data_IF_432725594943
#
_entry.id   IF_432725594943
#
_cell.length_a   1.000
_cell.length_b   1.000
_cell.length_c   1.000
_cell.angle_alpha   90.00
_cell.angle_beta   90.00
_cell.angle_gamma   90.00
#
_symmetry.space_group_name_H-M   'P 1'
#
loop_
_entity.id
_entity.type
_entity.pdbx_description
1 polymer ?
#
# COMPACT_ATOMS: atom_id res chain seq x y z
N UNK A 1 -12.08 4.19 1.87
CA UNK A 1 -11.16 3.56 2.54
C UNK A 1 -10.57 4.23 4.01
N UNK A 2 -10.07 3.47 4.65
CA UNK A 2 -9.44 3.97 5.92
C UNK A 2 -7.99 3.68 5.95
N UNK A 3 -7.28 4.92 6.76
CA UNK A 3 -6.09 4.83 7.08
C UNK A 3 -5.74 4.99 8.67
N UNK A 4 -4.63 4.10 9.09
CA UNK A 4 -4.12 4.03 10.30
C UNK A 4 -3.19 4.79 10.29
N UNK A 5 -2.62 5.74 11.36
CA UNK A 5 -1.20 6.03 11.42
C UNK A 5 -0.43 5.61 13.00
N UNK A 6 0.51 5.02 13.09
CA UNK A 6 1.45 5.11 14.18
C UNK A 6 2.88 5.51 14.16
N UNK A 7 3.55 6.09 14.66
CA UNK A 7 5.19 6.51 14.69
C UNK A 7 6.12 5.45 13.97
N UNK A 8 6.39 5.18 12.88
CA UNK A 8 7.22 4.18 11.89
C UNK A 8 5.94 3.17 11.00
N UNK A 9 4.74 3.82 11.13
CA UNK A 9 4.14 2.68 10.65
C UNK A 9 2.72 3.27 9.65
N UNK A 10 2.17 3.43 8.56
CA UNK A 10 0.45 3.04 8.04
C UNK A 10 0.00 2.06 7.03
N UNK A 11 -0.94 2.09 7.35
CA UNK A 11 -1.78 1.18 7.11
C UNK A 11 -3.26 1.65 6.06
N UNK A 12 -2.72 1.16 5.15
CA UNK A 12 -4.27 1.48 4.38
C UNK A 12 -5.21 0.57 4.22
N UNK A 13 -6.56 0.66 4.90
CA UNK A 13 -7.29 -0.43 5.08
C UNK A 13 -8.31 -0.47 3.64
N UNK A 14 -8.73 -1.32 2.85
CA UNK A 14 -9.35 -1.54 1.61
C UNK A 14 -10.58 -2.64 1.95
N UNK A 15 -11.62 -2.52 3.12
CA UNK A 15 -12.11 -3.56 3.37
C UNK A 15 -12.90 -4.86 1.95
N UNK A 16 -13.59 -3.57 1.60
CA UNK A 16 -14.22 -4.20 0.26
C UNK A 16 -13.06 -4.54 -1.28
N UNK A 17 -12.01 -4.92 -0.85
CA UNK A 17 -11.02 -5.12 -1.88
C UNK A 17 -10.47 -3.96 -2.83
N UNK A 18 -9.29 -3.12 -2.86
CA UNK A 18 -8.90 -2.51 -3.90
C UNK A 18 -7.78 -3.01 -4.99
N UNK A 19 -7.89 -2.83 -6.47
CA UNK A 19 -6.74 -3.03 -7.21
C UNK A 19 -5.36 -2.46 -6.82
N UNK A 20 -4.53 -2.98 -6.39
CA UNK A 20 -3.37 -2.46 -6.22
C UNK A 20 -1.93 -3.15 -7.16
N UNK A 21 -0.60 -2.25 -7.05
CA UNK A 21 -0.09 -2.64 -7.81
C UNK A 21 1.51 -2.10 -7.53
N UNK A 22 2.77 -2.59 -7.42
CA UNK A 22 3.89 -2.76 -6.97
C UNK A 22 4.78 -2.50 -7.94
N UNK A 23 6.16 -1.21 -7.19
CA UNK A 23 7.24 -1.54 -8.21
C UNK A 23 8.35 -1.80 -7.24
N UNK A 24 9.47 -2.14 -7.37
CA UNK A 24 10.54 -2.63 -6.91
C UNK A 24 12.06 -2.13 -6.95
N UNK A 25 12.47 -0.97 -6.91
CA UNK A 25 13.60 -1.05 -7.55
C UNK A 25 15.05 -1.23 -5.99
N UNK A 26 15.82 -1.81 -6.45
CA UNK A 26 17.42 -2.15 -5.96
C UNK A 26 16.46 -3.77 -4.77
N UNK A 27 16.85 -3.98 -3.46
CA UNK A 27 17.20 -5.30 -2.75
C UNK A 27 16.09 -4.82 -1.76
N UNK A 28 14.83 -4.31 -1.54
CA UNK A 28 14.75 -4.07 -0.30
C UNK A 28 14.41 -5.59 0.27
N UNK A 29 14.50 -5.12 1.87
CA UNK A 29 14.36 -6.21 2.94
C UNK A 29 12.67 -5.44 3.45
N UNK A 30 12.41 -7.08 4.59
CA UNK A 30 11.25 -6.30 4.79
C UNK A 30 9.91 -6.06 4.66
N UNK A 31 10.00 -6.78 3.09
CA UNK A 31 8.81 -7.21 2.24
C UNK A 31 7.81 -8.61 2.53
N UNK A 32 6.35 -8.15 1.99
CA UNK A 32 5.52 -9.81 2.41
C UNK A 32 4.74 -9.42 1.05
N UNK A 33 4.24 -10.64 0.67
CA UNK A 33 3.15 -10.47 -0.67
C UNK A 33 3.43 -9.67 -1.60
N UNK A 34 4.09 -9.12 -1.91
CA UNK A 34 4.61 -8.38 -3.29
C UNK A 34 3.96 -9.03 -4.22
N UNK A 35 4.58 -10.61 -4.53
CA UNK A 35 4.23 -11.58 -5.79
C UNK A 35 2.80 -11.03 -6.71
N UNK A 36 2.23 -11.22 -5.21
CA UNK A 36 0.75 -11.10 -5.23
C UNK A 36 0.06 -10.16 -6.03
N UNK A 37 0.68 -8.84 -6.46
CA UNK A 37 0.45 -7.66 -7.03
C UNK A 37 0.96 -8.02 -8.36
N UNK A 38 1.60 -9.11 -9.18
CA UNK A 38 1.83 -9.14 -10.54
C UNK A 38 0.62 -9.23 -10.98
N UNK A 39 0.54 -8.37 -12.45
CA UNK A 39 -0.92 -8.45 -13.01
C UNK A 39 -1.38 -9.95 -13.81
N UNK A 40 -0.69 -10.49 -13.92
CA UNK A 40 -0.72 -12.00 -14.31
C UNK A 40 -1.03 -13.07 -13.00
N UNK A 41 -1.64 -12.60 -11.93
CA UNK A 41 -1.88 -13.58 -10.52
C UNK A 41 -3.38 -13.61 -10.59
N UNK A 42 -4.06 -14.24 -10.02
CA UNK A 42 -5.65 -14.29 -9.67
C UNK A 42 -5.42 -13.41 -8.69
N UNK A 43 -5.18 -13.29 -7.62
CA UNK A 43 -5.21 -11.89 -6.93
C UNK A 43 -5.19 -10.37 -7.27
N UNK A 44 -6.80 -9.96 -8.12
CA UNK A 44 -7.17 -8.90 -8.37
C UNK A 44 -7.65 -8.25 -7.60
N UNK A 45 -7.59 -8.49 -6.18
CA UNK A 45 -7.56 -7.06 -5.09
C UNK A 45 -6.66 -7.43 -3.77
N UNK A 46 -6.19 -6.28 -2.87
CA UNK A 46 -5.70 -6.48 -1.85
C UNK A 46 -6.73 -5.73 -0.60
N UNK A 47 -6.37 -6.41 0.39
CA UNK A 47 -7.70 -5.98 1.89
C UNK A 47 -6.82 -4.76 2.60
N UNK A 48 -5.93 -4.58 2.73
CA UNK A 48 -4.83 -3.49 3.27
C UNK A 48 -3.20 -3.27 2.23
N UNK A 49 -2.48 -2.22 2.63
CA UNK A 49 -1.23 -2.15 2.28
C UNK A 49 -0.76 -1.59 3.79
N UNK A 50 0.46 -1.65 3.76
CA UNK A 50 1.06 -1.97 5.19
C UNK A 50 2.43 -1.25 4.69
N UNK A 51 3.07 -0.12 5.35
CA UNK A 51 3.77 0.60 5.53
C UNK A 51 4.35 0.16 7.07
N UNK A 52 5.15 -0.75 7.14
CA UNK A 52 5.48 -1.36 8.51
C UNK A 52 5.89 -2.78 9.10
N UNK A 53 6.32 -2.88 10.02
CA UNK A 53 7.05 -4.32 10.05
C UNK A 53 6.14 -5.32 10.53
N UNK A 54 6.72 -6.05 10.68
CA UNK A 54 5.79 -8.03 10.87
C UNK A 54 4.74 -7.83 12.29
N UNK A 55 4.36 -7.01 12.82
CA UNK A 55 3.43 -7.15 14.08
C UNK A 55 2.64 -5.88 13.62
N UNK A 56 3.22 -5.35 12.83
CA UNK A 56 1.96 -4.09 12.44
C UNK A 56 0.96 -5.00 11.22
N UNK A 57 1.71 -6.16 10.45
CA UNK A 57 1.12 -7.08 9.50
C UNK A 57 0.31 -8.33 10.12
N UNK A 58 0.76 -8.45 10.99
CA UNK A 58 0.26 -9.80 11.88
C UNK A 58 -1.00 -9.07 12.31
N UNK A 59 -0.99 -8.04 13.32
CA UNK A 59 -1.78 -7.41 13.34
C UNK A 59 -3.54 -6.73 12.57
N UNK A 60 -3.28 -6.51 11.68
CA UNK A 60 -3.90 -6.15 10.43
C UNK A 60 -4.72 -7.39 9.91
N UNK A 61 -3.80 -8.01 9.93
CA UNK A 61 -4.21 -9.66 9.05
C UNK A 61 -5.38 -10.12 9.97
N UNK A 62 -4.99 -10.11 11.32
CA UNK A 62 -6.23 -11.08 11.93
C UNK A 62 -7.20 -9.41 12.55
N UNK A 63 -6.95 -8.86 12.52
CA UNK A 63 -7.90 -7.56 12.63
C UNK A 63 -9.21 -7.56 11.25
N UNK A 64 -8.79 -7.95 9.84
CA UNK A 64 -9.35 -8.16 8.93
C UNK A 64 -9.99 -9.62 8.80
N UNK A 65 -9.51 -10.36 9.34
CA UNK A 65 -9.97 -11.76 9.53
C UNK A 65 -11.63 -11.92 10.43
N UNK A 66 -10.65 -11.32 11.67
CA UNK A 66 -12.12 -11.46 12.72
C UNK A 66 -13.21 -10.33 11.54
N UNK A 67 -13.44 -9.68 11.12
CA UNK A 67 -14.34 -8.98 10.51
C UNK A 67 -14.67 -9.34 9.01
N UNK A 68 -14.09 -10.49 8.58
CA UNK A 68 -14.80 -11.32 7.09
C UNK A 68 -13.99 -10.74 6.46
N UNK A 69 -13.00 -9.58 6.23
CA UNK A 69 -12.53 -8.94 4.80
C UNK A 69 -11.62 -10.22 4.40
N UNK A 70 -11.32 -10.77 3.19
CA UNK A 70 -10.40 -11.03 2.61
C UNK A 70 -10.29 -11.74 1.71
N UNK A 71 -9.97 -12.72 0.41
CA UNK A 71 -9.80 -13.39 -0.42
C UNK A 71 -10.64 -14.63 0.35
N UNK A 72 -11.68 -14.97 -0.50
CA UNK A 72 -12.56 -16.13 -0.17
C UNK A 72 -11.72 -17.30 -0.61
N UNK A 73 -11.48 -17.87 0.59
CA UNK A 73 -11.15 -19.67 0.24
C UNK A 73 -11.85 -20.74 0.63
N UNK A 74 -13.48 -20.74 1.60
CA UNK A 74 -14.33 -21.07 1.99
C UNK A 74 -15.63 -21.18 1.11
N UNK A 75 -16.31 -21.84 1.86
CA UNK A 75 -17.90 -22.14 1.53
C UNK A 75 -18.44 -20.96 2.86
N UNK A 76 -17.68 -20.89 3.72
CA UNK A 76 -18.46 -20.08 4.52
C UNK A 76 -18.12 -18.90 4.81
N UNK A 77 -19.19 -17.69 4.89
CA UNK A 77 -18.70 -16.05 4.98
C UNK A 77 -17.62 -15.48 5.50
N UNK A 78 -16.84 -16.30 6.77
CA UNK A 78 -15.74 -16.37 7.45
C UNK A 78 -14.63 -16.79 6.89
N UNK A 79 -14.64 -17.55 6.41
CA UNK A 79 -13.40 -18.76 5.92
C UNK A 79 -12.89 -17.94 4.46
N UNK A 80 -12.17 -16.63 5.35
CA UNK A 80 -11.55 -15.94 4.01
C UNK A 80 -9.58 -15.33 4.44
N UNK A 81 -9.24 -15.33 3.76
CA UNK A 81 -7.84 -14.96 3.57
C UNK A 81 -7.40 -13.47 3.23
N UNK A 82 -6.90 -12.73 4.51
CA UNK A 82 -6.68 -11.22 3.93
C UNK A 82 -5.64 -11.07 3.46
N UNK A 83 -5.48 -10.63 2.13
CA UNK A 83 -4.60 -9.82 1.07
C UNK A 83 -4.05 -8.61 1.83
N UNK A 84 -2.39 -8.65 1.98
CA UNK A 84 -1.58 -7.41 2.73
C UNK A 84 -0.62 -7.18 1.87
N UNK A 85 -0.13 -6.94 1.28
CA UNK A 85 0.85 -6.63 0.79
C UNK A 85 1.61 -5.74 1.83
N UNK A 86 3.19 -5.47 1.93
CA UNK A 86 3.90 -4.63 3.03
C UNK A 86 5.43 -4.36 2.83
N UNK A 87 5.24 -3.38 2.96
CA UNK A 87 7.11 -3.22 3.24
C UNK A 87 7.49 -2.53 4.06
N UNK A 88 8.85 -2.48 4.81
CA UNK A 88 9.04 -1.74 6.04
C UNK A 88 10.77 -1.12 6.08
N UNK A 89 10.80 0.16 6.28
CA UNK A 89 12.80 0.09 6.59
C UNK A 89 13.21 -0.40 7.74
N UNK A 90 14.07 -1.70 7.60
CA UNK A 90 14.64 -2.34 9.19
C UNK A 90 14.85 -1.11 9.83
N UNK A 91 14.67 -1.54 10.68
CA UNK A 91 14.66 -0.78 12.40
C UNK A 91 13.93 0.07 12.73
N UNK A 92 12.23 -0.01 12.01
CA UNK A 92 11.40 0.99 12.50
C UNK A 92 10.97 0.14 13.90
N UNK A 93 10.00 1.05 14.86
CA UNK A 93 9.57 -0.02 15.80
C UNK A 93 8.04 -0.81 15.61
N UNK A 94 8.33 -1.81 16.39
CA UNK A 94 7.43 -3.01 16.70
C UNK A 94 6.20 -2.03 17.22
N UNK A 95 4.75 -1.85 16.00
CA UNK A 95 3.63 -1.18 16.09
C UNK A 95 2.38 -2.45 16.18
N UNK A 96 1.55 -2.43 17.46
CA UNK A 96 0.74 -3.35 17.32
C UNK A 96 -0.23 -2.84 16.02
N UNK A 97 -0.58 -3.49 14.88
CA UNK A 97 -1.52 -3.56 13.77
C UNK A 97 -2.62 -3.41 14.33
N UNK A 98 -3.35 -4.59 15.35
CA UNK A 98 -4.48 -4.09 15.75
C UNK A 98 -4.89 -2.97 15.96
N UNK A 99 -4.33 -2.54 16.72
CA UNK A 99 -4.47 -1.09 17.78
C UNK A 99 -4.75 0.31 16.33
N UNK A 100 -3.60 -0.08 15.38
CA UNK A 100 -3.73 0.80 14.04
C UNK A 100 -4.98 0.82 13.47
N UNK A 101 -5.31 -0.40 13.17
CA UNK A 101 -6.78 -0.60 12.73
C UNK A 101 -7.97 -0.08 12.92
N UNK A 102 -7.75 -0.28 14.40
CA UNK A 102 -8.99 0.11 15.57
C UNK A 102 -9.17 1.69 15.29
N UNK A 103 -7.88 2.67 15.44
CA UNK A 103 -8.07 3.87 14.99
C UNK A 103 -8.23 4.64 14.21
N UNK A 104 -7.98 3.39 13.21
CA UNK A 104 -8.36 3.69 11.55
C UNK A 104 -9.27 4.99 11.52
N UNK A 105 -9.23 6.40 10.19
CA UNK A 105 -9.57 7.38 10.41
C UNK A 105 -10.23 7.43 8.76
N UNK A 106 -11.13 7.86 8.08
CA UNK A 106 -11.29 8.03 7.01
C UNK A 106 -9.88 8.54 6.37
N UNK A 107 -9.72 8.01 5.06
CA UNK A 107 -8.41 8.25 4.35
C UNK A 107 -8.68 10.10 3.81
N UNK A 108 -7.75 10.68 4.33
CA UNK A 108 -7.44 12.52 4.32
C UNK A 108 -6.03 12.68 3.44
N UNK A 109 -5.32 11.40 2.74
CA UNK A 109 -4.02 11.71 1.63
C UNK A 109 -4.06 10.51 0.93
N UNK A 110 -3.75 11.36 -0.14
CA UNK A 110 -3.11 10.57 -1.37
C UNK A 110 -2.13 10.10 -1.55
N UNK A 111 -1.08 9.84 -0.21
CA UNK A 111 0.19 9.74 -0.36
C UNK A 111 1.34 9.67 1.12
N UNK A 112 1.93 8.60 1.32
CA UNK A 112 2.70 8.39 2.22
C UNK A 112 4.38 7.56 1.89
N UNK A 113 5.35 8.17 2.86
CA UNK A 113 6.48 7.67 2.68
C UNK A 113 6.94 7.30 4.17
N UNK A 114 7.78 6.09 4.04
CA UNK A 114 8.79 5.68 5.17
C UNK A 114 10.33 5.54 4.76
N UNK A 115 11.00 6.47 5.09
CA UNK A 115 12.80 6.65 4.74
C UNK A 115 13.45 6.24 5.69
N UNK A 116 14.48 5.15 5.94
CA UNK A 116 15.04 4.59 6.71
C UNK A 116 16.60 3.97 5.64
N UNK A 117 17.30 2.59 5.63
CA UNK A 117 18.02 2.07 5.28
C UNK A 117 17.50 1.32 3.71
N UNK A 118 16.09 1.03 3.95
CA UNK A 118 15.64 1.44 2.65
C UNK A 118 14.36 2.38 3.12
N UNK A 119 13.58 2.77 1.45
CA UNK A 119 12.25 3.42 1.31
C UNK A 119 11.04 2.67 1.05
N UNK A 120 9.83 3.34 1.54
CA UNK A 120 8.67 2.95 1.31
C UNK A 120 7.57 3.96 0.81
N UNK A 121 6.88 3.95 -0.20
CA UNK A 121 6.02 4.58 -0.90
C UNK A 121 4.79 4.13 -0.97
N UNK A 122 3.48 4.51 -0.41
CA UNK A 122 2.34 4.26 -1.37
C UNK A 122 1.53 5.54 -1.08
N UNK A 123 0.90 5.50 -2.79
CA UNK A 123 -0.09 6.19 -3.16
C UNK A 123 -1.07 6.12 -3.56
N UNK A 124 -2.82 6.57 -3.11
CA UNK A 124 -3.90 6.20 -3.91
C UNK A 124 -4.16 7.33 -4.84
N UNK A 125 -4.53 6.55 -5.80
CA UNK A 125 -5.40 6.89 -6.74
C UNK A 125 -6.37 6.94 -7.07
N UNK A 126 -7.43 8.10 -7.28
CA UNK A 126 -9.21 8.20 -6.93
C UNK A 126 -9.47 8.00 -8.85
N UNK A 127 -9.04 6.64 -9.10
CA UNK A 127 -9.44 6.19 -10.46
C UNK A 127 -10.05 4.37 -10.64
N UNK A 128 -10.63 3.99 -11.50
CA UNK A 128 -10.67 2.81 -11.74
C UNK A 128 -9.81 2.18 -12.41
N UNK A 129 -8.41 1.76 -11.75
CA UNK A 129 -7.55 1.41 -12.70
C UNK A 129 -7.43 -0.54 -12.94
N UNK A 130 -6.92 -1.25 -13.74
CA UNK A 130 -6.61 -2.55 -13.91
C UNK A 130 -5.45 -2.56 -12.79
N UNK A 131 -4.91 -3.96 -12.71
CA UNK A 131 -3.84 -4.07 -12.23
C UNK A 131 -2.24 -3.85 -12.90
N UNK A 132 -2.42 -3.43 -13.91
CA UNK A 132 -1.01 -3.20 -14.77
C UNK A 132 -0.78 -1.99 -14.72
N UNK A 133 -2.18 -0.85 -15.03
CA UNK A 133 -2.22 0.24 -15.06
C UNK A 133 -1.83 0.84 -13.30
N UNK A 134 -2.35 0.36 -12.23
CA UNK A 134 -1.95 0.85 -11.12
C UNK A 134 -0.15 0.43 -10.88
N UNK A 135 0.40 -0.81 -11.24
CA UNK A 135 1.99 -1.17 -11.96
C UNK A 135 2.63 0.11 -12.09
N UNK A 136 1.65 0.39 -13.61
CA UNK A 136 2.69 1.69 -14.15
C UNK A 136 2.58 3.02 -13.48
N UNK A 137 1.43 3.36 -12.39
CA UNK A 137 1.35 4.42 -11.20
C UNK A 137 2.65 4.01 -10.89
N UNK A 138 2.55 2.77 -9.62
CA UNK A 138 3.79 2.86 -9.05
C UNK A 138 4.92 2.84 -9.15
N UNK A 139 5.49 2.42 -10.63
CA UNK A 139 6.54 2.82 -11.51
C UNK A 139 7.04 4.09 -11.75
N UNK A 140 5.82 5.21 -11.60
CA UNK A 140 6.23 6.84 -11.92
C UNK A 140 6.30 7.29 -10.92
N UNK A 141 5.45 7.03 -9.77
CA UNK A 141 5.39 7.58 -8.60
C UNK A 141 6.79 6.95 -7.88
N UNK A 142 7.77 6.39 -7.98
CA UNK A 142 8.60 5.74 -7.35
C UNK A 142 9.71 7.12 -8.00
N UNK A 143 9.82 7.72 -9.01
CA UNK A 143 9.89 8.74 -9.33
C UNK A 143 10.91 10.06 -8.54
N UNK A 144 9.77 10.12 -7.43
CA UNK A 144 9.55 11.17 -6.73
C UNK A 144 10.66 10.79 -5.36
N UNK A 145 11.17 9.58 -5.04
CA UNK A 145 12.09 9.39 -4.67
C UNK A 145 13.49 10.26 -5.13
N UNK A 146 13.67 9.51 -6.33
CA UNK A 146 14.87 10.52 -6.76
C UNK A 146 14.87 11.96 -6.74
N UNK A 147 13.42 12.53 -7.08
CA UNK A 147 13.77 13.57 -6.80
C UNK A 147 13.53 14.64 -5.47
N UNK A 148 13.32 13.95 -5.04
CA UNK A 148 13.88 13.80 -2.91
C UNK A 148 15.31 13.76 -2.44
N UNK A 149 16.12 13.44 -4.05
CA UNK A 149 17.21 12.56 -3.16
C UNK A 149 17.35 11.54 -2.41
N UNK A 150 16.64 10.70 -1.99
CA UNK A 150 16.17 9.54 -1.85
C UNK A 150 16.83 8.18 -2.60
N UNK A 151 17.97 7.37 -2.26
CA UNK A 151 18.91 7.14 -2.95
C UNK A 151 18.87 5.60 -2.73
N UNK A 152 18.65 5.21 -1.57
CA UNK A 152 18.27 4.01 -1.17
C UNK A 152 17.15 2.51 -2.04
N UNK A 153 17.42 1.44 -2.05
CA UNK A 153 16.74 0.70 -2.50
C UNK A 153 14.92 1.13 -1.83
N UNK A 154 13.83 0.90 -2.48
CA UNK A 154 12.92 1.48 -2.41
C UNK A 154 11.81 0.34 -3.05
N UNK A 155 10.47 0.23 -2.44
CA UNK A 155 9.05 -0.01 -3.00
C UNK A 155 7.97 0.83 -3.32
N UNK A 156 7.45 0.77 -4.24
CA UNK A 156 6.33 1.51 -4.27
C UNK A 156 5.17 0.76 -4.31
N UNK A 157 3.92 1.39 -3.49
CA UNK A 157 2.83 0.76 -3.22
C UNK A 157 1.95 1.73 -4.41
N UNK A 158 0.81 0.98 -5.88
CA UNK A 158 -0.36 2.53 -5.74
C UNK A 158 -1.42 1.42 -5.86
N UNK A 159 -2.65 2.35 -5.08
CA UNK A 159 -4.03 1.68 -4.81
C UNK A 159 -4.82 2.53 -4.93
N UNK A 160 -6.00 1.75 -6.36
CA UNK A 160 -7.02 2.46 -6.62
C UNK A 160 -8.14 2.81 -5.78
N UNK A 161 -8.78 3.41 -6.03
CA UNK A 161 -10.04 3.64 -5.16
C UNK A 161 -11.38 3.33 -6.27
N UNK A 162 -11.75 2.60 -7.42
CA UNK A 162 -12.14 2.29 -8.22
C UNK A 162 -13.34 3.58 -9.04
N UNK A 163 -13.47 4.82 -8.64
CA UNK A 163 -14.35 6.04 -9.51
C UNK A 163 -13.66 5.95 -10.88
N UNK A 164 -14.52 5.80 -11.74
CA UNK A 164 -14.81 6.01 -13.26
C UNK A 164 -14.15 7.63 -13.11
N UNK A 165 -12.90 7.41 -14.24
CA UNK A 165 -12.30 8.57 -14.51
C UNK A 165 -11.92 9.15 -16.17
N UNK A 166 -12.14 9.96 -16.66
CA UNK A 166 -11.89 9.86 -17.53
C UNK A 166 -10.26 10.83 -17.98
N UNK A 167 -9.32 11.08 -16.66
CA UNK A 167 -8.47 11.52 -16.41
C UNK A 167 -7.19 10.25 -17.39
N UNK A 168 -6.34 10.99 -18.20
CA UNK A 168 -5.82 9.97 -18.76
C UNK A 168 -4.05 9.61 -17.88
N UNK A 169 -3.89 8.25 -18.11
CA UNK A 169 -3.15 7.51 -17.12
C UNK A 169 -1.68 8.11 -16.66
N UNK A 170 -1.41 9.02 -17.87
CA UNK A 170 0.22 10.25 -17.37
C UNK A 170 0.07 10.87 -16.76
N UNK A 171 -1.69 11.72 -16.73
CA UNK A 171 -1.75 12.60 -15.68
C UNK A 171 -1.81 12.60 -14.34
N UNK A 172 -2.27 10.63 -14.45
CA UNK A 172 -2.37 10.19 -13.03
C UNK A 172 -1.28 9.96 -12.21
N UNK A 173 -0.57 9.34 -13.17
CA UNK A 173 0.97 8.98 -12.49
C UNK A 173 2.03 10.17 -12.78
N UNK A 174 1.70 11.47 -12.99
CA UNK A 174 2.50 12.65 -12.69
C UNK A 174 2.00 13.18 -11.10
N UNK A 175 0.10 13.30 -11.41
CA UNK A 175 -0.25 13.73 -9.94
C UNK A 175 0.66 12.34 -8.70
N UNK A 176 0.18 11.50 -8.88
CA UNK A 176 0.96 10.29 -8.07
C UNK A 176 2.32 10.32 -7.31
N UNK A 177 3.55 10.98 -8.49
CA UNK A 177 4.99 11.29 -8.60
C UNK A 177 4.69 12.70 -7.45
N UNK A 178 3.85 13.30 -7.89
CA UNK A 178 4.08 14.75 -7.47
C UNK A 178 3.48 14.45 -5.73
N UNK A 179 2.87 13.73 -5.60
CA UNK A 179 1.91 13.00 -3.73
C UNK A 179 2.76 12.81 -3.48
N UNK A 180 3.67 11.67 -3.92
CA UNK A 180 4.26 10.84 -3.17
C UNK A 180 5.48 11.57 -2.96
N UNK A 181 5.83 12.61 -3.73
CA UNK A 181 7.19 13.53 -3.61
C UNK A 181 7.01 14.56 -2.07
N UNK A 182 5.73 14.95 -1.93
CA UNK A 182 5.33 15.81 -0.93
C UNK A 182 5.57 14.90 0.12
N UNK A 183 4.89 13.65 0.18
CA UNK A 183 4.95 13.20 0.97
C UNK A 183 6.46 12.84 1.62
N UNK A 184 7.35 12.63 1.04
CA UNK A 184 8.58 12.35 1.55
C UNK A 184 9.06 13.64 2.47
N UNK A 185 8.53 14.80 1.71
CA UNK A 185 9.39 16.20 2.92
C UNK A 185 8.62 15.97 4.07
N UNK A 186 7.60 15.62 4.24
CA UNK A 186 6.17 15.60 5.48
C UNK A 186 6.72 14.12 6.17
N UNK A 187 7.62 13.10 5.79
CA UNK A 187 7.76 12.13 6.81
C UNK A 187 9.27 12.16 8.00
#
# INVERSE_FOLDING_TARGET
MLVGRAPGAAVLLTPAGAVAGVDVRGAPVGTRELDLLDPSTLVRRVHAVVLGGPATVDGVVRWLAERGHGFRVGRQPHEVVPIVPAAAPPGLPDIDGYAVCTSAVPLDTSAFALIGETAVGLVVVDADLDPAECRRVAMSAHDAFARAGVTVPATVFAVATGNPTTTPLNDLCTTATTALHHAVHAS
#
